data_IF_277221764864
#
_entry.id   IF_277221764864
#
_cell.length_a   1.000
_cell.length_b   1.000
_cell.length_c   1.000
_cell.angle_alpha   90.00
_cell.angle_beta   90.00
_cell.angle_gamma   90.00
#
_symmetry.space_group_name_H-M   'P 1'
#
loop_
_entity.id
_entity.type
_entity.pdbx_description
1 polymer ?
#
# COMPACT_ATOMS: atom_id res chain seq x y z
N UNK A 1 13.59 0.50 24.32
CA UNK A 1 12.75 1.60 24.05
C UNK A 1 12.33 2.16 22.66
N UNK A 2 11.13 2.17 21.95
CA UNK A 2 11.50 3.32 20.57
C UNK A 2 11.61 4.42 20.63
N UNK A 3 12.11 4.42 19.35
CA UNK A 3 12.91 6.19 19.40
C UNK A 3 11.79 6.74 19.30
N UNK A 4 12.04 8.06 20.07
CA UNK A 4 11.09 9.33 19.51
C UNK A 4 11.71 10.23 19.01
N UNK A 5 11.13 10.88 18.33
CA UNK A 5 11.20 11.86 16.55
C UNK A 5 10.07 12.52 16.94
N UNK A 6 10.76 14.40 16.86
CA UNK A 6 10.25 15.01 16.52
C UNK A 6 9.55 15.12 15.32
N UNK A 7 8.28 15.58 15.06
CA UNK A 7 7.31 15.62 13.65
C UNK A 7 7.94 15.83 12.58
N UNK A 8 8.93 17.14 12.54
CA UNK A 8 9.67 17.37 11.31
C UNK A 8 10.86 15.98 11.03
N UNK A 9 11.38 15.38 12.02
CA UNK A 9 11.93 14.14 11.49
C UNK A 9 11.40 12.99 11.12
N UNK A 10 9.74 13.23 11.76
CA UNK A 10 8.94 11.72 11.41
C UNK A 10 8.45 12.04 9.65
N UNK A 11 8.52 13.71 9.69
CA UNK A 11 8.01 13.66 8.46
C UNK A 11 8.84 13.42 6.96
N UNK A 12 10.00 13.83 7.60
CA UNK A 12 11.45 13.55 6.09
C UNK A 12 11.70 11.97 6.06
N UNK A 13 11.31 11.24 7.38
CA UNK A 13 11.60 9.71 7.36
C UNK A 13 10.40 9.40 6.11
N UNK A 14 9.32 9.61 6.14
CA UNK A 14 8.39 9.63 5.39
C UNK A 14 8.14 10.07 3.67
N UNK A 15 8.76 10.95 3.45
CA UNK A 15 9.08 11.71 2.62
C UNK A 15 10.40 11.02 1.74
N UNK A 16 10.52 10.30 2.56
CA UNK A 16 11.63 9.57 1.81
C UNK A 16 11.43 8.31 1.07
N UNK A 17 10.12 7.65 1.94
CA UNK A 17 10.01 6.54 1.18
C UNK A 17 9.73 6.86 -0.31
N UNK A 18 8.99 7.77 -0.60
CA UNK A 18 8.14 7.93 -2.13
C UNK A 18 9.71 8.10 -2.90
N UNK A 19 10.17 9.21 -2.42
CA UNK A 19 11.79 9.63 -3.20
C UNK A 19 12.62 8.01 -3.62
N UNK A 20 12.41 7.43 -2.68
CA UNK A 20 13.22 5.96 -2.73
C UNK A 20 12.36 4.60 -3.45
N UNK A 21 11.58 4.46 -3.33
CA UNK A 21 10.45 3.68 -3.98
C UNK A 21 10.43 4.09 -5.58
N UNK A 22 10.25 5.34 -5.96
CA UNK A 22 10.05 6.16 -7.56
C UNK A 22 8.84 6.43 -7.85
N UNK A 23 8.67 6.87 -8.90
CA UNK A 23 7.35 7.48 -9.75
C UNK A 23 6.95 6.07 -10.28
N UNK A 24 5.41 6.49 -10.36
CA UNK A 24 4.91 5.06 -10.94
C UNK A 24 4.89 3.41 -10.38
N UNK A 25 5.54 3.18 -9.19
CA UNK A 25 5.42 1.52 -9.17
C UNK A 25 4.24 1.01 -8.75
N UNK A 26 4.06 0.07 -9.02
CA UNK A 26 2.96 -1.20 -9.26
C UNK A 26 2.43 -1.48 -7.40
N UNK A 27 1.41 -1.25 -7.70
CA UNK A 27 0.95 -1.87 -6.53
C UNK A 27 -0.09 -3.20 -6.68
N UNK A 28 0.70 -4.06 -6.16
CA UNK A 28 -0.74 -5.66 -6.06
C UNK A 28 -1.19 -5.89 -4.95
N UNK A 29 -2.03 -6.39 -5.20
CA UNK A 29 -3.71 -6.77 -4.12
C UNK A 29 -3.57 -8.21 -4.05
N UNK A 30 -3.21 -8.78 -3.22
CA UNK A 30 -2.98 -10.25 -2.90
C UNK A 30 -3.73 -11.04 -1.53
N UNK A 31 -4.17 -12.41 -1.87
CA UNK A 31 -4.65 -13.44 -1.24
C UNK A 31 -3.99 -13.91 -0.29
N UNK A 32 -4.08 -14.68 1.25
CA UNK A 32 -3.11 -15.73 1.75
C UNK A 32 -2.65 -14.29 2.85
N UNK A 33 -1.92 -14.96 3.76
CA UNK A 33 -0.70 -14.60 4.15
C UNK A 33 0.39 -13.98 3.87
N UNK A 34 0.54 -12.29 4.23
CA UNK A 34 1.61 -11.28 4.14
C UNK A 34 2.81 -12.40 4.38
N UNK A 35 3.98 -11.71 3.06
CA UNK A 35 5.21 -12.25 2.94
C UNK A 35 5.72 -11.93 4.39
N UNK A 36 6.42 -12.73 5.80
CA UNK A 36 7.71 -12.06 6.33
C UNK A 36 7.98 -10.87 6.46
N UNK A 37 8.69 -10.52 5.36
CA UNK A 37 9.19 -9.42 4.80
C UNK A 37 9.58 -8.90 3.24
N UNK A 38 9.97 -7.92 2.84
CA UNK A 38 9.26 -6.69 1.83
C UNK A 38 10.85 -8.10 0.59
N UNK A 39 11.39 -8.60 1.35
CA UNK A 39 12.75 -9.62 0.69
C UNK A 39 12.03 -11.02 0.09
N UNK A 40 11.41 -11.51 1.27
CA UNK A 40 10.39 -12.52 0.86
C UNK A 40 9.07 -12.78 -0.38
N UNK A 41 9.55 -13.96 -1.47
CA UNK A 41 8.67 -14.18 -1.96
C UNK A 41 7.52 -13.94 -1.95
N UNK A 42 6.54 -13.34 -2.87
CA UNK A 42 5.41 -13.42 -3.00
C UNK A 42 4.28 -14.29 -2.89
N UNK A 43 3.10 -14.27 -1.69
CA UNK A 43 2.56 -15.24 -1.74
C UNK A 43 0.69 -15.03 -2.01
N UNK A 44 0.43 -16.16 -2.24
CA UNK A 44 -1.18 -15.93 -2.42
C UNK A 44 -1.20 -15.64 -3.90
N UNK A 45 -2.38 -15.68 -3.94
CA UNK A 45 -2.93 -15.40 -5.44
C UNK A 45 -3.25 -13.61 -5.85
N UNK A 46 -2.73 -13.37 -6.82
CA UNK A 46 -2.75 -11.73 -7.34
C UNK A 46 -4.11 -11.87 -7.74
N UNK A 47 -4.79 -10.80 -6.98
CA UNK A 47 -5.93 -10.65 -7.23
C UNK A 47 -6.31 -9.46 -8.19
N UNK A 48 -5.32 -8.59 -7.88
CA UNK A 48 -5.49 -7.03 -9.30
C UNK A 48 -3.70 -6.78 -9.05
N UNK A 49 -3.71 -5.48 -10.11
CA UNK A 49 -2.35 -4.95 -10.11
C UNK A 49 -2.62 -3.87 -11.08
N UNK A 50 -2.52 -2.86 -10.25
CA UNK A 50 -2.44 -1.36 -10.95
C UNK A 50 -1.24 -0.72 -10.60
N UNK A 51 -0.87 0.42 -12.14
CA UNK A 51 0.04 1.63 -11.66
C UNK A 51 -0.10 2.67 -11.15
N UNK A 52 0.56 3.05 -10.31
CA UNK A 52 0.26 4.22 -9.57
C UNK A 52 0.78 5.50 -10.39
N UNK A 53 0.18 6.31 -9.75
CA UNK A 53 0.44 7.79 -10.45
C UNK A 53 1.70 7.95 -9.85
N UNK A 54 2.68 9.33 -10.98
CA UNK A 54 3.90 9.28 -10.80
C UNK A 54 4.36 9.87 -9.24
N UNK A 55 3.51 10.82 -8.57
CA UNK A 55 3.15 11.39 -7.43
C UNK A 55 2.17 10.50 -6.36
N UNK A 56 2.25 9.55 -6.20
CA UNK A 56 1.24 8.78 -5.47
C UNK A 56 0.97 9.10 -3.81
N UNK A 57 1.48 9.58 -3.52
CA UNK A 57 1.61 9.86 -1.73
C UNK A 57 1.60 11.56 -1.43
N UNK A 58 0.69 11.81 -0.73
CA UNK A 58 1.13 13.45 -0.31
C UNK A 58 2.06 13.67 0.42
N UNK A 59 2.33 15.07 0.31
CA UNK A 59 3.35 15.67 1.39
C UNK A 59 3.36 15.25 2.66
N UNK A 60 4.43 14.66 3.54
CA UNK A 60 4.29 14.33 5.24
C UNK A 60 3.62 15.50 5.70
N UNK A 61 2.74 15.33 7.04
CA UNK A 61 2.19 16.09 7.76
C UNK A 61 1.70 15.62 9.05
N UNK A 62 2.44 16.00 10.10
CA UNK A 62 1.95 15.88 11.48
C UNK A 62 2.50 14.37 11.73
N UNK A 63 3.50 13.83 10.76
CA UNK A 63 4.69 12.22 10.59
C UNK A 63 3.16 11.16 10.60
N UNK A 64 2.27 11.71 9.22
CA UNK A 64 1.74 10.72 8.53
C UNK A 64 1.87 11.18 7.13
N UNK A 65 1.36 10.21 6.17
CA UNK A 65 0.97 10.74 4.61
C UNK A 65 0.63 9.91 4.22
N UNK A 66 -0.88 10.35 3.60
CA UNK A 66 -2.30 9.71 2.64
C UNK A 66 -1.60 9.54 1.35
N UNK A 67 -2.80 8.38 0.88
CA UNK A 67 -2.91 8.09 -0.75
C UNK A 67 -2.88 9.67 -1.30
N UNK A 68 -2.19 9.70 -2.30
CA UNK A 68 -2.58 10.64 -3.37
C UNK A 68 -3.32 10.38 -4.87
N UNK A 69 -3.91 10.97 -5.58
CA UNK A 69 -4.44 10.47 -6.59
C UNK A 69 -5.31 9.56 -6.64
N UNK A 70 -5.60 9.02 -7.86
CA UNK A 70 -6.27 7.68 -7.55
C UNK A 70 -5.77 6.50 -8.04
N UNK A 71 -5.94 5.38 -7.67
CA UNK A 71 -5.58 4.19 -7.09
C UNK A 71 -7.08 3.08 -7.41
N UNK A 72 -6.34 2.76 -8.80
CA UNK A 72 -7.67 1.88 -9.83
C UNK A 72 -6.96 0.66 -10.43
N UNK A 73 -7.37 -0.40 -10.03
CA UNK A 73 -7.31 -1.22 -11.32
C UNK A 73 -8.68 -1.57 -11.64
N UNK A 74 -8.79 -1.39 -13.53
CA UNK A 74 -10.31 -1.45 -13.85
C UNK A 74 -10.97 -2.95 -13.87
N UNK A 75 -10.22 -3.87 -13.92
CA UNK A 75 -10.66 -5.11 -14.09
C UNK A 75 -9.62 -6.77 -13.65
N UNK A 76 -9.94 -6.61 -12.06
CA UNK A 76 -9.39 -7.71 -11.19
C UNK A 76 -8.63 -8.92 -11.93
N UNK A 77 -7.40 -9.59 -12.10
CA UNK A 77 -6.66 -10.41 -12.27
C UNK A 77 -7.41 -12.21 -12.06
N UNK A 78 -8.01 -11.93 -10.91
CA UNK A 78 -8.50 -13.41 -10.32
C UNK A 78 -9.59 -12.98 -9.46
N UNK A 79 -10.08 -13.88 -8.95
CA UNK A 79 -11.67 -13.83 -8.03
C UNK A 79 -10.23 -14.07 -6.39
N UNK A 80 -10.95 -13.86 -5.57
CA UNK A 80 -10.17 -14.36 -3.86
C UNK A 80 -10.79 -13.05 -2.85
N UNK A 81 -10.31 -13.08 -1.92
CA UNK A 81 -10.25 -12.24 -0.65
C UNK A 81 -9.03 -11.96 -0.26
N UNK A 82 -8.96 -10.26 -0.85
CA UNK A 82 -7.71 -9.72 -0.73
C UNK A 82 -7.40 -9.53 1.18
N UNK A 83 -6.45 -9.77 1.03
CA UNK A 83 -5.89 -9.98 2.41
C UNK A 83 -4.66 -9.12 3.11
N UNK A 84 -3.69 -8.81 1.80
CA UNK A 84 -2.47 -7.76 1.60
C UNK A 84 -2.05 -7.17 0.41
N UNK A 85 -1.43 -6.41 0.72
CA UNK A 85 -0.91 -5.71 -0.39
C UNK A 85 0.61 -5.30 -0.47
N UNK A 86 1.09 -5.32 -1.93
CA UNK A 86 2.61 -5.47 -1.99
C UNK A 86 3.18 -3.93 -3.18
N UNK A 87 3.75 -2.90 -2.61
CA UNK A 87 3.86 -1.87 -3.53
C UNK A 87 5.17 -1.83 -4.19
N UNK A 88 5.80 -1.95 -5.65
CA UNK A 88 6.99 -2.79 -6.13
C UNK A 88 7.45 -1.73 -6.98
N UNK A 89 8.92 -1.64 -7.46
CA UNK A 89 9.67 -1.27 -8.40
C UNK A 89 10.28 -1.75 -9.29
N UNK A 90 9.83 -2.24 -10.61
CA UNK A 90 9.93 -3.63 -11.16
C UNK A 90 9.89 -4.92 -10.56
N UNK A 91 10.88 -5.66 -9.98
CA UNK A 91 10.82 -7.02 -9.26
C UNK A 91 10.85 -6.85 -7.43
N UNK A 92 11.20 -5.46 -7.09
CA UNK A 92 11.67 -4.99 -6.10
C UNK A 92 10.47 -4.66 -5.30
N UNK A 93 9.97 -5.52 -3.65
CA UNK A 93 8.67 -4.89 -3.08
C UNK A 93 9.85 -3.98 -1.90
N UNK A 94 8.89 -2.53 -2.19
CA UNK A 94 9.52 -1.69 -1.05
C UNK A 94 8.59 -1.51 -0.35
N UNK A 95 7.03 -1.63 -0.07
CA UNK A 95 6.00 -1.43 0.58
C UNK A 95 5.64 -2.62 0.61
N UNK A 96 4.99 -3.49 2.49
CA UNK A 96 3.98 -4.40 2.39
C UNK A 96 2.82 -4.08 3.13
N UNK A 97 2.00 -4.77 3.16
CA UNK A 97 1.17 -4.83 4.62
C UNK A 97 -0.24 -5.18 4.82
N UNK A 98 -1.50 -5.02 5.37
CA UNK A 98 -2.40 -5.62 5.60
C UNK A 98 -3.47 -4.80 4.99
N UNK A 99 -3.99 -5.46 4.07
CA UNK A 99 -5.72 -4.76 3.51
C UNK A 99 -6.55 -5.00 4.34
N UNK A 100 -7.47 -4.24 4.96
CA UNK A 100 -9.09 -4.48 5.19
C UNK A 100 -10.13 -3.12 4.14
N UNK A 101 -11.42 -4.44 4.76
CA UNK A 101 -12.27 -3.12 4.24
C UNK A 101 -12.29 -1.65 4.71
N UNK A 102 -13.78 -0.63 4.16
CA UNK A 102 -14.12 0.40 4.76
C UNK A 102 -14.37 0.30 6.27
N UNK A 103 -13.50 0.99 7.02
CA UNK A 103 -14.14 0.98 8.41
C UNK A 103 -12.75 -0.08 9.48
N UNK A 104 -12.24 -1.17 8.52
CA UNK A 104 -11.50 -2.08 9.47
C UNK A 104 -9.78 -1.92 10.03
N UNK A 105 -9.35 -0.98 9.97
CA UNK A 105 -8.34 -0.21 10.23
C UNK A 105 -6.90 -0.91 9.97
N UNK A 106 -7.02 -1.34 9.01
CA UNK A 106 -5.82 -2.02 8.21
C UNK A 106 -5.16 -0.73 7.52
N UNK A 107 -3.58 -0.76 7.62
CA UNK A 107 -2.73 0.30 6.03
C UNK A 107 -3.86 0.54 5.25
N UNK A 108 -4.03 -0.74 4.54
CA UNK A 108 -4.83 0.15 3.25
C UNK A 108 -5.88 -0.23 2.98
N UNK A 109 -7.25 0.24 2.69
CA UNK A 109 -8.69 0.31 2.42
C UNK A 109 -9.31 -0.36 0.73
N UNK A 110 -9.59 -1.30 0.88
CA UNK A 110 -10.46 -1.12 -0.65
C UNK A 110 -12.18 -0.47 -0.62
N UNK A 111 -13.02 -0.66 -1.32
CA UNK A 111 -13.79 -0.57 -1.73
C UNK A 111 -14.89 -1.78 -1.23
N UNK A 112 -13.82 -3.05 -1.79
CA UNK A 112 -14.59 -4.69 -1.35
C UNK A 112 -13.02 -5.78 -0.93
N UNK A 113 -13.37 -6.34 0.00
CA UNK A 113 -12.56 -7.44 -0.23
C UNK A 113 -12.67 -8.53 -0.79
N UNK A 114 -13.74 -8.56 -1.05
CA UNK A 114 -14.06 -9.56 -2.17
C UNK A 114 -14.27 -9.25 -3.53
N UNK A 115 -13.10 -10.30 -4.29
CA UNK A 115 -12.97 -9.84 -5.45
C UNK A 115 -13.28 -10.79 -6.47
N UNK A 116 -14.01 -10.25 -7.28
CA UNK A 116 -14.36 -10.92 -8.68
C UNK A 116 -13.49 -10.98 -9.93
N UNK A 117 -13.40 -11.89 -10.18
CA UNK A 117 -12.14 -11.15 -11.59
C UNK A 117 -13.02 -10.50 -12.56
N UNK A 118 -12.35 -9.77 -13.12
CA UNK A 118 -13.14 -8.51 -13.84
C UNK A 118 -13.43 -7.40 -13.11
N UNK A 119 -13.85 -7.84 -12.09
CA UNK A 119 -14.93 -6.73 -10.90
C UNK A 119 -13.20 -5.20 -11.38
N UNK A 120 -13.98 -3.73 -11.24
CA UNK A 120 -12.95 -2.68 -10.61
C UNK A 120 -12.65 -2.84 -9.19
N UNK A 121 -11.66 -2.45 -9.22
CA UNK A 121 -10.62 -2.24 -7.57
C UNK A 121 -10.31 -0.96 -7.21
N UNK A 122 -11.11 -0.66 -6.20
CA UNK A 122 -10.60 0.95 -5.99
C UNK A 122 -10.02 1.25 -4.47
N UNK A 123 -8.93 1.70 -4.58
CA UNK A 123 -8.00 2.00 -3.34
C UNK A 123 -8.80 3.16 -2.55
N UNK A 124 -9.11 3.03 -1.28
CA UNK A 124 -10.37 4.08 -0.82
C UNK A 124 -9.80 4.95 0.33
N UNK A 125 -8.67 4.21 0.92
CA UNK A 125 -7.49 5.11 1.98
C UNK A 125 -6.17 4.12 1.83
N UNK A 126 -5.35 4.77 2.22
CA UNK A 126 -3.91 4.18 2.22
C UNK A 126 -3.39 5.53 3.35
N UNK A 127 -2.71 5.07 4.65
CA UNK A 127 -2.05 6.11 5.77
C UNK A 127 -0.35 5.09 5.95
N UNK A 128 0.53 6.10 5.76
CA UNK A 128 1.54 5.82 6.35
C UNK A 128 1.90 6.52 7.46
N UNK A 129 2.20 6.02 8.89
CA UNK A 129 2.55 6.99 9.85
C UNK A 129 3.87 6.65 10.51
N UNK A 130 4.27 7.42 10.61
CA UNK A 130 6.00 7.26 11.95
C UNK A 130 5.06 7.19 13.01
N UNK A 131 5.54 5.86 13.47
CA UNK A 131 5.48 6.18 15.39
C UNK A 131 6.46 6.77 16.38
N UNK A 132 6.23 7.07 17.86
CA UNK A 132 7.41 7.29 18.55
C UNK A 132 7.48 9.18 18.69
N UNK A 133 6.16 9.85 18.52
CA UNK A 133 5.76 10.99 19.34
C UNK A 133 5.62 10.83 20.68
#
# INVERSE_FOLDING_TARGET
MALQASTAVRNAMLDAIEATVGASPTLEIRSGVVPATTGTADSGTLLASMVLPADWLANAATGSKGLLGTWRDASADASGTAAHYRIKQGVTTHLQGTVTATGGGGDLTLDNTSIAVGQAVSITAYTLAQSGA
#
